data_IF_654456669540
#
_entry.id   IF_654456669540
#
_cell.length_a   1.000
_cell.length_b   1.000
_cell.length_c   1.000
_cell.angle_alpha   90.00
_cell.angle_beta   90.00
_cell.angle_gamma   90.00
#
_symmetry.space_group_name_H-M   'P 1'
#
loop_
_entity.id
_entity.type
_entity.pdbx_description
1 polymer ?
#
# COMPACT_ATOMS: atom_id res chain seq x y z
N UNK A 1 -58.70 -4.65 -2.30
CA UNK A 1 -58.60 -5.16 -3.67
C UNK A 1 -57.57 -4.20 -4.30
N UNK A 2 -56.37 -5.27 -4.87
CA UNK A 2 -55.16 -4.50 -5.39
C UNK A 2 -56.15 -4.16 -6.90
N UNK A 3 -55.19 -2.61 -7.38
CA UNK A 3 -55.87 -2.27 -8.40
C UNK A 3 -54.99 -3.35 -9.78
N UNK A 4 -55.40 -3.63 -10.69
CA UNK A 4 -55.23 -4.40 -12.00
C UNK A 4 -53.73 -4.16 -12.21
N UNK A 5 -53.74 -2.49 -12.38
CA UNK A 5 -52.51 -2.05 -12.87
C UNK A 5 -51.57 -2.74 -12.12
N UNK A 6 -51.33 -2.62 -10.87
CA UNK A 6 -50.21 -2.87 -9.86
C UNK A 6 -49.84 -4.90 -9.60
N UNK A 7 -51.38 -4.98 -9.86
CA UNK A 7 -51.19 -6.94 -9.73
C UNK A 7 -50.65 -7.30 -10.90
N UNK A 8 -50.81 -6.54 -12.48
CA UNK A 8 -49.65 -7.06 -13.17
C UNK A 8 -48.40 -6.91 -13.07
N UNK A 9 -47.99 -5.60 -12.45
CA UNK A 9 -46.53 -5.18 -12.35
C UNK A 9 -45.80 -6.33 -11.32
N UNK A 10 -46.73 -6.69 -9.96
CA UNK A 10 -46.22 -7.36 -9.46
C UNK A 10 -46.09 -8.91 -9.69
N UNK A 11 -47.11 -9.59 -10.81
CA UNK A 11 -46.55 -10.63 -11.17
C UNK A 11 -45.36 -10.50 -12.43
N UNK A 12 -45.38 -9.55 -12.76
CA UNK A 12 -44.11 -9.37 -13.77
C UNK A 12 -42.76 -9.17 -12.97
N UNK A 13 -42.79 -8.74 -11.66
CA UNK A 13 -41.43 -8.65 -10.63
C UNK A 13 -41.33 -10.23 -10.67
N UNK A 14 -42.75 -10.73 -10.33
CA UNK A 14 -42.38 -12.44 -9.41
C UNK A 14 -41.78 -13.33 -10.43
N UNK A 15 -42.26 -12.80 -11.73
CA UNK A 15 -42.16 -13.73 -13.14
C UNK A 15 -40.53 -13.95 -12.89
N UNK A 16 -39.88 -12.42 -13.31
CA UNK A 16 -38.54 -11.94 -12.60
C UNK A 16 -37.45 -12.68 -12.16
N UNK A 17 -38.14 -12.26 -10.68
CA UNK A 17 -37.17 -13.20 -9.23
C UNK A 17 -37.57 -14.92 -9.78
N UNK A 18 -38.32 -15.24 -10.34
CA UNK A 18 -38.27 -16.79 -10.35
C UNK A 18 -37.34 -17.40 -11.21
N UNK A 19 -36.94 -16.22 -12.29
CA UNK A 19 -35.78 -16.49 -13.33
C UNK A 19 -34.93 -16.37 -13.06
N UNK A 20 -34.84 -15.56 -11.96
CA UNK A 20 -33.70 -14.95 -11.47
C UNK A 20 -32.86 -16.02 -9.85
N UNK A 21 -33.91 -16.41 -9.45
CA UNK A 21 -34.16 -17.59 -8.74
C UNK A 21 -33.35 -18.82 -9.32
N UNK A 22 -34.16 -19.44 -10.35
CA UNK A 22 -33.85 -20.36 -11.47
C UNK A 22 -32.48 -20.53 -11.64
N UNK A 23 -31.78 -19.37 -12.22
CA UNK A 23 -30.52 -19.23 -12.51
C UNK A 23 -29.26 -19.14 -12.03
N UNK A 24 -29.64 -18.79 -10.44
CA UNK A 24 -28.71 -18.82 -9.28
C UNK A 24 -28.65 -20.15 -9.18
N UNK A 25 -29.51 -21.02 -8.87
CA UNK A 25 -29.55 -22.71 -8.39
C UNK A 25 -29.04 -23.21 -9.74
N UNK A 26 -29.25 -23.01 -11.04
CA UNK A 26 -28.70 -23.69 -11.92
C UNK A 26 -27.16 -23.54 -12.43
N UNK A 27 -26.73 -21.90 -12.08
CA UNK A 27 -25.26 -21.79 -11.69
C UNK A 27 -24.54 -23.00 -10.22
N UNK A 28 -24.95 -22.84 -9.23
CA UNK A 28 -24.62 -23.70 -8.65
C UNK A 28 -24.69 -25.24 -9.03
N UNK A 29 -25.53 -25.92 -9.71
CA UNK A 29 -25.58 -27.10 -10.18
C UNK A 29 -24.16 -26.80 -11.02
N UNK A 30 -24.24 -26.07 -12.10
CA UNK A 30 -23.15 -26.14 -13.20
C UNK A 30 -21.71 -25.72 -13.22
N UNK A 31 -21.42 -25.16 -11.26
CA UNK A 31 -20.30 -24.63 -11.04
C UNK A 31 -19.17 -25.24 -11.36
N UNK A 32 -18.19 -24.82 -11.84
CA UNK A 32 -17.01 -25.76 -12.72
C UNK A 32 -16.01 -26.33 -11.51
N UNK A 33 -16.33 -25.84 -9.74
CA UNK A 33 -15.52 -26.17 -8.66
C UNK A 33 -16.69 -27.46 -7.94
N UNK A 34 -16.48 -28.26 -7.61
CA UNK A 34 -17.44 -29.58 -7.09
C UNK A 34 -17.42 -28.23 -5.83
N UNK A 35 -18.23 -28.59 -5.22
CA UNK A 35 -19.20 -28.31 -3.58
C UNK A 35 -18.02 -29.09 -2.56
N UNK A 36 -18.19 -30.82 -3.16
CA UNK A 36 -17.76 -31.89 -2.19
C UNK A 36 -16.03 -30.88 -2.24
N UNK A 37 -15.59 -30.13 -2.70
CA UNK A 37 -13.88 -29.54 -1.90
C UNK A 37 -13.90 -28.70 -1.38
N UNK A 38 -15.46 -28.28 -0.91
CA UNK A 38 -15.51 -27.33 0.26
C UNK A 38 -15.38 -28.08 1.52
N UNK A 39 -14.77 -27.38 2.95
CA UNK A 39 -14.83 -28.06 3.90
C UNK A 39 -16.20 -28.02 4.60
N UNK A 40 -16.45 -28.92 5.00
CA UNK A 40 -17.79 -29.48 5.38
C UNK A 40 -18.31 -28.15 6.34
N UNK A 41 -18.03 -27.88 6.99
CA UNK A 41 -18.61 -26.37 7.81
C UNK A 41 -18.73 -24.94 6.71
N UNK A 42 -18.31 -25.17 5.99
CA UNK A 42 -18.12 -23.93 5.22
C UNK A 42 -19.25 -24.56 3.64
N UNK A 43 -19.84 -25.42 3.39
CA UNK A 43 -20.36 -26.23 2.59
C UNK A 43 -21.78 -25.00 1.82
N UNK A 44 -22.35 -24.73 2.80
CA UNK A 44 -23.86 -24.13 2.51
C UNK A 44 -23.29 -22.69 2.57
N UNK A 45 -22.04 -21.99 2.97
CA UNK A 45 -21.33 -20.45 2.14
C UNK A 45 -21.01 -20.61 0.91
N UNK A 46 -20.30 -21.82 0.59
CA UNK A 46 -19.30 -22.05 -0.59
C UNK A 46 -20.74 -22.30 -1.77
N UNK A 47 -21.76 -22.49 -1.55
CA UNK A 47 -22.69 -22.71 -2.26
C UNK A 47 -23.60 -21.44 -2.35
N UNK A 48 -24.03 -21.05 -1.28
CA UNK A 48 -24.39 -19.49 -1.49
C UNK A 48 -23.39 -18.66 -1.70
N UNK A 49 -21.99 -18.81 -2.26
CA UNK A 49 -21.16 -17.52 -2.78
C UNK A 49 -21.65 -17.69 -4.09
N UNK A 50 -21.25 -18.99 -4.53
CA UNK A 50 -21.72 -19.58 -5.99
C UNK A 50 -23.14 -18.63 -6.36
N UNK A 51 -24.20 -19.00 -6.07
CA UNK A 51 -25.62 -18.33 -6.11
C UNK A 51 -25.10 -16.62 -6.18
N UNK A 52 -24.79 -16.18 -4.98
CA UNK A 52 -24.19 -14.41 -5.30
C UNK A 52 -23.23 -14.05 -6.30
N UNK A 53 -22.32 -14.46 -6.84
CA UNK A 53 -21.41 -14.23 -7.79
C UNK A 53 -22.45 -14.27 -9.55
N UNK A 54 -23.23 -15.07 -9.10
CA UNK A 54 -23.77 -15.73 -10.32
C UNK A 54 -25.13 -14.50 -10.78
N UNK A 55 -25.42 -14.09 -9.34
CA UNK A 55 -26.61 -12.88 -9.40
C UNK A 55 -25.94 -11.69 -9.78
N UNK A 56 -24.71 -11.96 -9.19
CA UNK A 56 -23.94 -10.38 -9.52
C UNK A 56 -22.98 -9.97 -10.60
N UNK A 57 -23.28 -11.05 -11.35
CA UNK A 57 -22.82 -11.31 -12.81
C UNK A 57 -24.00 -10.74 -13.77
N UNK A 58 -25.11 -10.34 -13.26
CA UNK A 58 -26.20 -9.69 -14.17
C UNK A 58 -26.40 -8.21 -13.74
N UNK A 59 -26.57 -7.48 -14.49
CA UNK A 59 -27.51 -6.04 -14.19
C UNK A 59 -28.58 -6.01 -13.85
N UNK A 60 -29.07 -5.97 -11.97
CA UNK A 60 -29.98 -5.85 -11.16
C UNK A 60 -30.80 -4.33 -11.16
N UNK A 61 -30.25 -3.17 -11.78
CA UNK A 61 -30.41 -1.81 -11.61
C UNK A 61 -32.11 -1.63 -11.78
N UNK A 62 -32.76 -2.21 -12.94
CA UNK A 62 -33.90 -1.83 -13.21
C UNK A 62 -34.88 -2.45 -11.97
N UNK A 63 -34.29 -3.89 -12.29
CA UNK A 63 -35.54 -4.90 -11.19
C UNK A 63 -35.41 -4.13 -10.17
N UNK A 64 -34.26 -3.48 -9.16
CA UNK A 64 -33.95 -3.26 -7.70
C UNK A 64 -34.99 -1.76 -7.59
N UNK A 65 -34.99 -1.28 -8.68
CA UNK A 65 -35.80 0.16 -8.84
C UNK A 65 -37.21 0.04 -9.24
N UNK A 66 -37.69 -1.15 -9.88
CA UNK A 66 -39.10 -1.59 -10.06
C UNK A 66 -39.62 -2.20 -8.55
N UNK A 67 -38.53 -3.41 -7.81
CA UNK A 67 -39.23 -3.32 -6.58
C UNK A 67 -39.21 -2.63 -5.56
N UNK A 68 -38.70 -1.46 -5.30
CA UNK A 68 -38.40 0.14 -4.34
C UNK A 68 -39.63 0.46 -4.43
N UNK A 69 -40.24 0.56 -6.06
CA UNK A 69 -41.30 1.38 -6.96
C UNK A 69 -42.55 0.63 -5.94
N UNK A 70 -42.33 -0.67 -5.63
CA UNK A 70 -43.62 -1.65 -5.09
C UNK A 70 -43.83 -1.18 -3.89
N UNK A 71 -42.64 -0.89 -3.02
CA UNK A 71 -42.29 -0.90 -1.27
C UNK A 71 -42.17 -2.39 -1.02
N UNK A 72 -41.26 -3.00 -2.02
CA UNK A 72 -40.20 -4.50 -1.79
C UNK A 72 -39.16 -4.06 -1.40
N UNK A 73 -37.94 -5.24 -1.04
CA UNK A 73 -36.73 -5.07 -0.86
C UNK A 73 -36.11 -4.90 -1.94
N UNK A 74 -35.00 -4.05 -2.01
CA UNK A 74 -34.50 -3.69 -3.02
C UNK A 74 -33.08 -4.95 -3.39
N UNK A 75 -33.34 -5.99 -2.59
CA UNK A 75 -32.43 -7.44 -2.92
C UNK A 75 -30.86 -6.57 -2.44
N UNK A 76 -30.63 -5.24 -2.01
CA UNK A 76 -29.42 -5.14 -1.76
C UNK A 76 -28.54 -5.74 -0.46
N UNK A 77 -29.13 -6.22 0.61
CA UNK A 77 -28.33 -6.99 1.25
C UNK A 77 -28.19 -8.30 1.55
N UNK A 78 -28.17 -9.58 0.32
CA UNK A 78 -28.23 -10.43 0.18
C UNK A 78 -27.00 -11.46 0.57
N UNK A 79 -25.96 -11.00 0.67
CA UNK A 79 -24.61 -11.85 0.65
C UNK A 79 -24.62 -12.66 1.80
N UNK A 80 -25.27 -12.52 2.53
CA UNK A 80 -25.43 -13.55 3.76
C UNK A 80 -26.58 -14.81 3.32
N UNK A 81 -27.53 -15.03 2.34
CA UNK A 81 -28.51 -15.83 1.68
C UNK A 81 -29.38 -15.49 0.71
N UNK A 82 -28.63 -15.72 -0.60
CA UNK A 82 -29.35 -15.25 -1.84
C UNK A 82 -30.36 -15.76 -1.85
N UNK A 83 -30.54 -17.01 -1.72
CA UNK A 83 -31.95 -17.60 -1.95
C UNK A 83 -33.22 -17.39 -1.30
N UNK A 84 -32.97 -17.05 0.48
CA UNK A 84 -33.89 -17.04 1.07
C UNK A 84 -34.26 -15.98 1.08
N UNK A 85 -33.35 -14.87 0.76
CA UNK A 85 -34.10 -13.19 0.29
C UNK A 85 -34.72 -12.99 -0.82
N UNK A 86 -34.71 -14.51 -2.06
CA UNK A 86 -35.69 -14.05 -3.30
C UNK A 86 -36.73 -14.72 -2.81
N UNK A 87 -36.85 -15.79 -1.93
CA UNK A 87 -37.80 -16.38 -1.41
C UNK A 87 -38.80 -15.66 -0.92
N UNK A 88 -38.18 -14.65 -0.20
CA UNK A 88 -39.12 -13.79 1.12
C UNK A 88 -39.55 -12.94 0.37
N UNK A 89 -38.77 -12.03 -1.04
CA UNK A 89 -39.60 -11.28 -1.65
C UNK A 89 -40.41 -12.23 -2.39
N UNK A 90 -40.45 -13.14 -3.04
CA UNK A 90 -41.56 -13.87 -3.85
C UNK A 90 -42.61 -14.01 -3.10
N UNK A 91 -42.35 -14.47 -1.61
CA UNK A 91 -43.26 -14.89 -0.81
C UNK A 91 -44.25 -13.54 -1.04
N UNK A 92 -43.54 -12.24 -0.61
CA UNK A 92 -44.33 -11.17 -0.25
C UNK A 92 -45.20 -10.60 -0.84
N UNK A 93 -44.72 -10.75 -2.30
CA UNK A 93 -45.74 -10.81 -3.66
C UNK A 93 -46.73 -11.52 -3.77
N UNK A 94 -46.46 -13.08 -3.93
CA UNK A 94 -47.49 -13.87 -3.69
C UNK A 94 -48.86 -13.61 -2.59
N UNK A 95 -48.10 -13.08 -1.30
CA UNK A 95 -49.27 -12.62 -0.67
C UNK A 95 -50.05 -11.60 -1.18
N UNK A 96 -49.07 -10.39 -1.94
CA UNK A 96 -50.19 -9.24 -2.23
C UNK A 96 -50.92 -9.45 -3.37
N UNK A 97 -50.67 -10.67 -4.14
CA UNK A 97 -51.31 -10.74 -5.56
C UNK A 97 -52.94 -12.56 -4.90
N UNK A 98 -52.60 -12.32 -3.62
CA UNK A 98 -53.60 -13.55 -2.94
C UNK A 98 -53.33 -14.59 -3.60
N UNK A 99 -51.99 -15.21 -3.75
CA UNK A 99 -51.93 -16.56 -3.92
C UNK A 99 -51.65 -17.52 -2.75
N UNK A 100 -51.16 -16.83 -2.02
CA UNK A 100 -51.15 -17.50 -0.82
C UNK A 100 -52.25 -17.52 0.74
N UNK A 101 -52.61 -17.95 1.75
CA UNK A 101 -53.61 -18.00 2.45
C UNK A 101 -53.38 -17.06 3.77
N UNK A 102 -53.81 -16.25 4.36
CA UNK A 102 -53.47 -15.42 5.54
C UNK A 102 -52.66 -16.37 6.56
N UNK A 103 -51.33 -16.75 6.78
CA UNK A 103 -50.76 -17.52 7.82
C UNK A 103 -49.86 -18.42 7.76
N UNK A 104 -49.94 -18.59 6.41
CA UNK A 104 -48.58 -19.50 5.77
C UNK A 104 -47.16 -18.63 5.70
N UNK A 105 -47.32 -17.65 6.22
CA UNK A 105 -45.59 -17.17 6.43
C UNK A 105 -45.26 -17.00 7.48
N UNK A 106 -44.01 -18.29 7.33
CA UNK A 106 -43.25 -18.25 8.65
C UNK A 106 -41.99 -16.84 8.39
N UNK A 107 -43.04 -16.28 8.68
CA UNK A 107 -42.28 -14.32 9.20
C UNK A 107 -41.86 -14.11 10.30
N UNK A 108 -40.55 -14.48 10.90
CA UNK A 108 -40.70 -14.35 12.55
C UNK A 108 -40.36 -12.83 12.36
N UNK A 109 -41.52 -12.19 13.25
CA UNK A 109 -41.79 -10.75 13.18
C UNK A 109 -40.44 -10.24 14.33
N UNK A 110 -40.09 -9.08 14.21
CA UNK A 110 -39.39 -8.20 14.88
C UNK A 110 -39.27 -8.77 16.21
N UNK A 111 -39.91 -9.23 17.12
CA UNK A 111 -40.14 -9.89 18.48
C UNK A 111 -39.72 -11.35 18.58
N UNK A 112 -38.60 -11.60 17.23
CA UNK A 112 -37.93 -12.91 17.53
C UNK A 112 -36.72 -13.11 18.55
N UNK A 113 -36.78 -14.20 19.31
CA UNK A 113 -35.10 -14.56 20.20
C UNK A 113 -34.23 -13.86 19.54
N UNK A 114 -33.63 -13.38 20.21
CA UNK A 114 -32.33 -13.05 20.31
C UNK A 114 -31.09 -14.19 18.99
N UNK A 115 -31.26 -14.01 17.83
CA UNK A 115 -30.79 -15.20 16.40
C UNK A 115 -29.35 -15.14 17.12
N UNK A 116 -29.55 -16.74 16.65
CA UNK A 116 -28.28 -17.27 17.49
C UNK A 116 -27.17 -16.91 16.59
N UNK A 117 -25.12 -17.11 17.11
CA UNK A 117 -24.21 -16.20 16.79
C UNK A 117 -24.84 -17.03 15.10
N UNK A 118 -23.94 -16.63 13.68
CA UNK A 118 -23.94 -16.61 12.92
C UNK A 118 -22.33 -17.33 12.51
N UNK A 119 -22.43 -18.38 11.54
CA UNK A 119 -20.99 -18.58 10.45
C UNK A 119 -20.04 -17.90 11.06
N UNK A 120 -20.26 -16.43 10.29
CA UNK A 120 -19.83 -15.44 10.14
C UNK A 120 -19.11 -14.57 11.63
N UNK A 121 -20.08 -14.92 12.49
CA UNK A 121 -19.80 -13.93 14.18
C UNK A 121 -18.60 -14.66 14.39
N UNK A 122 -18.92 -16.26 14.41
CA UNK A 122 -18.03 -17.34 14.74
C UNK A 122 -16.91 -17.11 14.69
N UNK A 123 -16.89 -17.40 12.72
CA UNK A 123 -15.76 -17.64 12.31
C UNK A 123 -14.33 -16.08 13.03
N UNK A 124 -15.15 -14.85 12.51
CA UNK A 124 -14.91 -13.48 12.71
C UNK A 124 -14.18 -13.69 14.17
N UNK A 125 -14.97 -13.77 15.34
CA UNK A 125 -14.63 -13.89 16.44
C UNK A 125 -13.08 -15.07 16.43
N UNK A 126 -13.30 -16.13 15.84
CA UNK A 126 -12.11 -16.78 16.14
C UNK A 126 -10.91 -16.57 15.56
N UNK A 127 -10.94 -15.66 14.20
CA UNK A 127 -9.81 -15.33 13.32
C UNK A 127 -9.45 -13.85 14.14
N UNK A 128 -10.27 -13.19 14.01
CA UNK A 128 -10.25 -11.42 14.22
C UNK A 128 -10.03 -11.45 16.31
N UNK A 129 -10.24 -12.08 16.87
CA UNK A 129 -10.82 -11.82 18.08
C UNK A 129 -11.97 -11.73 18.50
N UNK A 130 -12.47 -11.11 19.78
CA UNK A 130 -13.99 -11.50 20.22
C UNK A 130 -14.56 -10.41 20.08
N UNK A 131 -15.87 -9.81 20.39
CA UNK A 131 -16.03 -8.78 20.33
C UNK A 131 -16.30 -8.02 21.47
N UNK A 132 -15.26 -7.06 21.70
CA UNK A 132 -14.80 -5.68 22.64
C UNK A 132 -16.09 -5.00 22.90
N UNK A 133 -17.06 -4.48 23.53
CA UNK A 133 -18.18 -3.91 23.40
C UNK A 133 -18.96 -2.96 22.66
N UNK A 134 -19.90 -3.44 22.65
CA UNK A 134 -21.14 -2.28 21.79
C UNK A 134 -20.63 -2.60 20.40
N UNK A 135 -19.69 -3.24 20.08
CA UNK A 135 -19.26 -2.85 18.45
C UNK A 135 -19.04 -4.14 17.75
N UNK A 136 -19.77 -4.52 16.45
CA UNK A 136 -19.42 -5.15 15.37
C UNK A 136 -17.96 -5.41 14.72
N UNK A 137 -17.65 -4.01 14.72
CA UNK A 137 -16.50 -4.09 13.72
C UNK A 137 -15.22 -4.24 14.62
N UNK A 138 -14.13 -4.70 14.22
CA UNK A 138 -12.78 -4.98 14.79
C UNK A 138 -11.89 -3.69 13.78
N UNK A 139 -11.03 -3.17 14.57
CA UNK A 139 -9.90 -2.06 14.31
C UNK A 139 -8.43 -2.79 14.42
N UNK A 140 -7.90 -3.03 13.08
CA UNK A 140 -6.54 -3.52 12.85
C UNK A 140 -5.68 -2.07 13.05
N UNK A 141 -4.61 -1.83 13.71
CA UNK A 141 -3.91 -1.11 13.39
C UNK A 141 -2.01 -1.79 12.20
N UNK A 142 -1.95 -0.96 11.54
CA UNK A 142 -0.24 -1.09 10.70
C UNK A 142 0.48 -0.63 12.10
N UNK A 143 1.39 -0.99 12.63
CA UNK A 143 2.56 -0.85 13.98
C UNK A 143 3.41 0.40 13.00
N UNK A 144 3.68 1.42 12.89
CA UNK A 144 4.90 1.99 12.63
C UNK A 144 6.11 1.52 13.28
N UNK A 145 7.37 1.77 12.33
CA UNK A 145 8.78 1.42 12.88
C UNK A 145 9.20 1.54 14.40
N UNK A 146 8.91 3.15 14.91
CA UNK A 146 8.56 3.64 16.20
C UNK A 146 8.13 2.55 17.07
N UNK A 147 6.82 1.68 17.21
CA UNK A 147 6.10 0.75 17.68
C UNK A 147 7.03 -0.51 18.16
N UNK A 148 8.51 -0.45 18.05
CA UNK A 148 9.36 -1.57 18.26
C UNK A 148 10.16 -0.53 19.30
N UNK A 149 10.68 0.10 19.59
CA UNK A 149 10.94 0.99 20.89
C UNK A 149 10.12 2.09 21.86
N UNK A 150 8.89 2.21 21.35
CA UNK A 150 7.90 3.14 22.34
C UNK A 150 6.63 2.45 22.68
N UNK A 151 7.04 1.12 23.71
CA UNK A 151 6.29 0.50 24.30
C UNK A 151 4.46 1.20 24.84
N UNK A 152 5.01 2.53 25.06
CA UNK A 152 3.79 3.30 25.16
C UNK A 152 2.73 3.92 24.17
N UNK A 153 3.41 4.04 22.84
CA UNK A 153 2.74 4.13 22.16
C UNK A 153 1.87 2.66 21.87
N UNK A 154 1.97 1.62 21.71
CA UNK A 154 1.41 0.54 21.18
C UNK A 154 0.24 0.35 22.57
N UNK A 155 0.74 0.34 23.95
CA UNK A 155 -0.96 0.93 24.45
C UNK A 155 -2.01 1.90 24.89
N UNK A 156 -1.26 2.66 24.05
CA UNK A 156 -2.25 3.81 23.66
C UNK A 156 -3.20 3.56 22.43
N UNK A 157 -2.93 2.91 21.18
CA UNK A 157 -3.73 2.21 20.46
C UNK A 157 -4.53 1.15 21.15
N UNK A 158 -4.03 0.30 22.16
CA UNK A 158 -4.93 -0.86 22.66
C UNK A 158 -5.43 0.05 23.66
N UNK A 159 -5.87 1.24 24.49
CA UNK A 159 -6.59 2.12 24.99
C UNK A 159 -7.61 2.39 23.97
N UNK A 160 -7.32 2.73 22.64
CA UNK A 160 -7.92 3.18 21.79
C UNK A 160 -8.90 2.89 21.45
N UNK A 161 -8.66 0.91 21.56
CA UNK A 161 -9.66 0.11 20.50
C UNK A 161 -9.34 -0.83 19.45
N UNK A 162 -7.68 -0.67 19.61
CA UNK A 162 -7.10 -1.66 18.89
C UNK A 162 -7.34 -3.06 19.08
N UNK A 163 -7.60 -3.91 18.15
CA UNK A 163 -8.22 -5.20 18.14
C UNK A 163 -7.15 -5.99 17.22
N UNK A 164 -6.20 -5.53 16.40
CA UNK A 164 -5.12 -6.30 16.04
C UNK A 164 -4.24 -5.61 15.28
N UNK A 165 -2.81 -5.87 16.07
CA UNK A 165 -1.98 -5.19 15.85
C UNK A 165 -1.35 -5.71 14.24
N UNK A 166 -1.23 -5.16 13.04
CA UNK A 166 -0.86 -5.52 12.14
C UNK A 166 0.69 -5.20 12.05
N UNK A 167 2.07 -6.03 11.70
CA UNK A 167 3.67 -5.97 11.67
C UNK A 167 3.66 -6.60 10.12
N UNK A 168 4.23 -5.25 9.86
CA UNK A 168 4.27 -5.41 7.81
C UNK A 168 5.85 -5.93 7.96
N UNK A 169 6.23 -6.77 7.29
CA UNK A 169 7.09 -7.06 7.17
C UNK A 169 8.28 -6.94 6.04
N UNK A 170 7.46 -6.13 4.94
CA UNK A 170 8.12 -5.31 3.92
C UNK A 170 9.33 -4.23 4.20
N UNK A 171 8.58 -3.85 5.96
CA UNK A 171 9.88 -2.90 6.32
C UNK A 171 10.04 -3.09 7.63
N UNK A 172 11.22 -2.81 8.50
CA UNK A 172 11.66 -3.20 10.19
C UNK A 172 12.49 -4.61 9.36
N UNK A 173 13.12 -5.67 10.88
CA UNK A 173 13.91 -6.03 10.72
C UNK A 173 12.94 -7.13 11.57
N UNK A 174 13.55 -8.72 11.87
CA UNK A 174 13.12 -9.66 13.08
C UNK A 174 13.21 -9.51 14.25
N UNK A 175 14.17 -8.70 14.82
CA UNK A 175 14.21 -8.11 15.85
C UNK A 175 13.34 -6.71 16.63
N UNK A 176 12.95 -6.04 15.33
CA UNK A 176 12.34 -5.11 15.38
C UNK A 176 10.85 -5.59 15.66
N UNK A 177 10.19 -6.79 14.60
CA UNK A 177 9.22 -7.31 15.20
C UNK A 177 8.53 -7.96 16.09
N UNK A 178 9.73 -8.53 16.57
CA UNK A 178 9.88 -9.15 17.69
C UNK A 178 9.52 -8.01 19.05
N UNK A 179 10.34 -7.16 19.01
CA UNK A 179 9.49 -6.16 19.49
C UNK A 179 8.50 -5.58 19.89
N UNK A 180 8.06 -5.31 18.61
CA UNK A 180 6.02 -4.90 18.34
C UNK A 180 5.41 -5.77 18.72
N UNK A 181 5.49 -6.93 18.55
CA UNK A 181 4.98 -8.20 19.62
C UNK A 181 4.86 -8.43 20.90
N UNK A 182 6.18 -8.11 21.20
CA UNK A 182 6.06 -8.37 22.77
C UNK A 182 5.60 -7.07 23.58
N UNK A 183 5.14 -6.10 22.93
CA UNK A 183 4.69 -4.71 23.29
C UNK A 183 3.64 -4.73 23.24
N UNK A 184 2.98 -5.39 21.92
CA UNK A 184 1.49 -5.65 21.56
C UNK A 184 0.93 -7.04 22.74
N UNK A 185 1.49 -7.93 23.08
CA UNK A 185 1.19 -8.83 24.45
C UNK A 185 1.50 -8.08 25.61
N UNK A 186 1.96 -6.95 25.76
CA UNK A 186 2.23 -6.57 27.36
C UNK A 186 0.88 -5.43 27.36
N UNK A 187 0.58 -4.81 26.13
CA UNK A 187 -0.33 -4.36 25.90
C UNK A 187 -1.84 -4.50 26.06
N UNK A 188 -1.86 -6.08 25.94
CA UNK A 188 -3.34 -6.83 26.23
C UNK A 188 -3.15 -8.38 25.17
N UNK A 189 -3.99 -9.06 26.34
CA UNK A 189 -3.72 -10.74 25.40
C UNK A 189 -4.80 -10.95 24.39
N UNK A 190 -6.09 -9.86 24.52
CA UNK A 190 -6.83 -10.13 23.12
C UNK A 190 -6.42 -9.21 22.05
N UNK A 191 -5.75 -8.99 21.96
CA UNK A 191 -4.87 -7.92 20.82
C UNK A 191 -4.25 -9.12 19.76
N UNK A 192 -5.06 -9.49 18.78
CA UNK A 192 -4.11 -10.37 17.99
C UNK A 192 -3.35 -10.05 17.24
N UNK A 193 -2.07 -10.57 16.85
CA UNK A 193 -1.15 -9.82 15.90
C UNK A 193 -0.95 -10.67 14.56
N UNK A 194 -1.54 -9.78 13.67
CA UNK A 194 -0.97 -10.30 12.27
C UNK A 194 0.17 -9.91 11.47
N UNK A 195 0.73 -10.47 10.96
CA UNK A 195 1.95 -10.34 10.31
C UNK A 195 1.91 -10.50 8.87
N UNK A 196 2.16 -9.17 8.09
CA UNK A 196 1.87 -9.33 6.52
C UNK A 196 3.14 -9.41 5.70
N UNK A 197 2.88 -10.70 5.31
CA UNK A 197 4.53 -10.90 4.41
C UNK A 197 4.77 -10.35 3.61
N UNK A 198 5.76 -9.75 2.92
CA UNK A 198 6.44 -8.72 2.01
C UNK A 198 5.66 -8.92 0.34
N UNK A 199 5.77 -10.56 0.36
CA UNK A 199 5.50 -11.07 -1.18
C UNK A 199 6.19 -10.63 -2.07
N UNK A 200 6.34 -10.80 -3.84
CA UNK A 200 6.85 -10.12 -4.45
C UNK A 200 6.39 -9.57 -4.97
N UNK A 201 7.48 -8.36 -4.74
CA UNK A 201 7.06 -6.72 -4.69
C UNK A 201 8.01 -6.31 -6.11
N UNK A 202 6.95 -6.05 -7.15
CA UNK A 202 7.42 -5.46 -8.29
C UNK A 202 7.60 -3.86 -7.90
N UNK A 203 9.55 -3.46 -8.68
CA UNK A 203 8.88 -2.48 -8.17
C UNK A 203 10.52 -1.68 -8.92
N UNK A 204 10.18 -0.79 -9.20
CA UNK A 204 11.69 -0.11 -9.69
C UNK A 204 12.98 -0.04 -8.83
N UNK A 205 13.94 -0.67 -9.23
CA UNK A 205 15.25 -0.72 -8.98
C UNK A 205 16.24 0.66 -8.34
N UNK A 206 17.30 1.03 -7.76
CA UNK A 206 18.09 1.97 -7.57
C UNK A 206 17.68 3.23 -8.80
N UNK A 207 18.64 4.14 -8.32
CA UNK A 207 18.59 5.52 -9.27
C UNK A 207 19.94 5.82 -9.56
N UNK A 208 20.63 6.30 -10.03
CA UNK A 208 22.07 7.26 -10.15
C UNK A 208 22.08 7.97 -9.02
N UNK A 209 22.69 8.22 -8.29
CA UNK A 209 23.01 9.50 -6.99
C UNK A 209 23.24 10.78 -7.85
N UNK A 210 21.93 11.80 -6.99
CA UNK A 210 22.07 12.72 -7.18
C UNK A 210 23.49 13.42 -7.07
N UNK A 211 23.44 14.61 -7.19
CA UNK A 211 24.89 15.79 -7.27
C UNK A 211 24.31 15.69 -5.62
N UNK A 212 25.55 15.37 -4.77
CA UNK A 212 26.03 15.91 -3.86
C UNK A 212 26.46 17.21 -3.38
N UNK A 213 24.88 17.47 -3.05
CA UNK A 213 24.80 19.08 -2.79
C UNK A 213 23.32 19.42 -1.57
N UNK A 214 23.95 20.21 -0.12
CA UNK A 214 22.64 20.50 0.67
C UNK A 214 22.49 22.01 -0.13
N UNK A 215 20.93 22.11 0.28
CA UNK A 215 20.26 23.32 -0.24
C UNK A 215 19.64 23.74 1.48
N UNK A 216 20.20 25.14 1.94
CA UNK A 216 19.69 25.59 2.72
C UNK A 216 18.99 27.20 2.56
N UNK A 217 17.90 27.24 2.82
CA UNK A 217 17.26 28.30 2.45
C UNK A 217 16.26 28.96 3.82
N UNK A 218 16.15 30.12 3.56
CA UNK A 218 15.78 30.75 4.99
C UNK A 218 13.92 30.88 4.82
N UNK A 219 13.35 31.07 5.96
CA UNK A 219 12.13 30.82 5.89
C UNK A 219 11.49 32.63 5.37
N UNK A 220 10.58 32.56 4.82
CA UNK A 220 9.90 34.06 4.61
C UNK A 220 8.45 34.10 5.40
N UNK A 221 7.75 35.28 5.10
CA UNK A 221 6.78 35.82 5.31
C UNK A 221 5.98 35.68 4.15
N UNK A 222 4.56 36.52 3.88
CA UNK A 222 3.94 36.58 2.93
C UNK A 222 4.31 38.11 2.12
N UNK A 223 5.11 38.52 2.67
CA UNK A 223 5.99 40.41 2.48
C UNK A 223 7.02 40.07 1.67
N UNK A 224 7.94 38.50 1.98
CA UNK A 224 9.46 38.36 1.72
C UNK A 224 9.94 38.67 2.52
N UNK A 225 9.95 38.89 3.81
CA UNK A 225 10.37 39.18 5.00
C UNK A 225 11.19 38.18 5.58
N UNK A 226 12.45 37.89 5.52
CA UNK A 226 13.03 36.51 6.14
C UNK A 226 13.03 36.09 7.11
N UNK A 227 11.93 35.35 8.29
CA UNK A 227 11.51 35.08 9.21
C UNK A 227 12.59 33.89 10.34
N UNK A 228 13.08 32.96 9.54
CA UNK A 228 14.03 31.72 9.99
C UNK A 228 15.39 32.34 8.81
N UNK A 229 16.80 32.80 9.69
CA UNK A 229 17.74 32.09 8.40
C UNK A 229 17.77 30.79 7.76
N UNK A 230 18.79 31.20 6.81
CA UNK A 230 19.12 29.97 6.11
C UNK A 230 20.37 29.42 6.84
N UNK A 231 20.25 28.18 7.85
CA UNK A 231 20.82 28.08 8.68
C UNK A 231 21.53 26.89 8.37
N UNK A 232 22.61 26.20 9.07
CA UNK A 232 23.58 25.39 8.59
C UNK A 232 24.47 25.08 9.61
N UNK A 233 24.85 23.80 10.11
CA UNK A 233 26.08 23.72 11.14
C UNK A 233 27.21 22.98 9.70
N UNK A 234 28.40 23.30 10.12
CA UNK A 234 29.37 23.21 9.72
C UNK A 234 30.33 22.64 11.16
N UNK A 235 30.67 20.69 10.61
CA UNK A 235 31.21 20.00 11.24
C UNK A 235 32.62 19.34 10.85
N UNK A 236 33.71 18.71 11.83
CA UNK A 236 34.84 18.18 11.68
C UNK A 236 34.29 16.99 11.06
N UNK A 237 35.15 16.38 9.95
CA UNK A 237 34.92 15.26 9.19
C UNK A 237 34.73 14.18 10.73
N UNK A 238 33.90 12.83 10.20
CA UNK A 238 33.86 11.88 11.34
C UNK A 238 34.95 11.20 10.50
N UNK A 239 35.20 10.72 11.92
CA UNK A 239 36.56 9.82 11.91
C UNK A 239 36.29 8.48 11.58
N UNK A 240 35.50 7.68 11.51
CA UNK A 240 34.81 6.62 10.65
C UNK A 240 34.38 6.65 9.43
N UNK A 241 34.08 8.15 8.81
CA UNK A 241 33.75 8.33 7.30
C UNK A 241 32.00 8.34 7.38
N UNK A 242 31.25 8.10 8.44
CA UNK A 242 30.08 8.21 8.60
C UNK A 242 29.75 9.57 7.98
N UNK A 243 28.58 9.68 7.03
CA UNK A 243 27.47 10.70 6.36
C UNK A 243 27.31 11.78 7.91
N UNK A 244 27.24 12.84 7.34
CA UNK A 244 27.01 14.04 8.89
C UNK A 244 25.29 13.59 8.88
N UNK A 245 24.77 14.09 9.66
CA UNK A 245 23.59 14.59 10.51
C UNK A 245 22.75 15.15 9.66
N UNK A 246 21.45 15.10 9.28
CA UNK A 246 20.88 15.60 8.38
C UNK A 246 20.76 17.22 9.01
N UNK A 247 21.37 18.37 8.32
CA UNK A 247 21.50 19.90 8.67
C UNK A 247 22.74 19.83 8.98
N UNK A 248 23.82 19.39 9.20
CA UNK A 248 25.10 19.39 8.56
C UNK A 248 26.11 19.27 7.97
N UNK A 249 26.90 19.52 7.64
CA UNK A 249 27.84 19.93 6.62
C UNK A 249 29.47 19.64 6.94
N UNK A 250 30.50 18.74 6.79
CA UNK A 250 31.46 18.32 7.25
C UNK A 250 32.46 18.98 6.06
N UNK A 251 33.27 19.89 6.78
CA UNK A 251 34.42 20.11 6.29
C UNK A 251 35.95 19.56 6.63
N UNK A 252 36.63 19.90 5.30
CA UNK A 252 38.10 18.93 5.19
C UNK A 252 38.92 19.33 6.28
N UNK A 253 39.30 20.66 6.63
CA UNK A 253 40.07 20.67 7.91
C UNK A 253 39.09 21.23 9.01
N UNK A 254 39.61 20.18 10.06
CA UNK A 254 39.43 20.66 11.57
C UNK A 254 39.84 21.80 12.03
N UNK A 255 40.99 22.16 11.81
CA UNK A 255 41.82 22.94 12.24
C UNK A 255 41.36 24.62 11.60
N UNK A 256 40.80 24.65 10.76
CA UNK A 256 40.18 25.98 10.07
C UNK A 256 38.86 25.95 10.73
N UNK A 257 38.08 25.33 11.02
CA UNK A 257 36.91 24.97 11.77
C UNK A 257 36.74 25.55 13.03
N UNK A 258 37.76 24.61 14.16
CA UNK A 258 38.16 25.20 15.39
C UNK A 258 38.47 26.91 15.57
N UNK A 259 38.96 27.37 14.46
CA UNK A 259 39.24 29.19 14.22
C UNK A 259 38.07 29.91 13.70
N UNK A 260 37.25 29.51 13.78
CA UNK A 260 36.19 30.10 13.57
C UNK A 260 35.17 30.78 15.38
N UNK A 261 34.88 31.95 14.72
CA UNK A 261 34.88 33.02 15.83
C UNK A 261 33.53 33.44 15.63
N UNK A 262 32.48 33.75 16.67
CA UNK A 262 30.67 34.50 16.24
C UNK A 262 31.22 35.27 15.51
N UNK A 263 29.99 35.72 14.79
CA UNK A 263 30.54 36.90 13.54
C UNK A 263 31.35 36.86 12.53
N UNK A 264 31.99 36.00 12.56
CA UNK A 264 32.58 35.52 11.45
C UNK A 264 32.04 35.71 9.93
N UNK A 265 32.40 35.60 8.70
CA UNK A 265 31.59 35.77 7.84
C UNK A 265 32.46 34.85 6.56
N UNK A 266 31.51 33.74 6.56
CA UNK A 266 31.83 33.08 5.45
C UNK A 266 31.58 33.20 4.16
N UNK A 267 32.18 33.02 3.38
CA UNK A 267 32.27 33.44 2.24
C UNK A 267 32.92 32.41 0.95
N UNK A 268 32.00 32.21 -0.04
CA UNK A 268 31.61 30.44 -0.99
C UNK A 268 30.43 31.18 -2.16
N UNK A 269 31.22 30.31 -3.02
CA UNK A 269 30.47 30.51 -4.17
C UNK A 269 29.82 29.05 -4.11
N UNK A 270 28.36 29.32 -4.52
CA UNK A 270 27.34 28.02 -4.43
C UNK A 270 27.51 27.19 -5.70
N UNK A 271 26.69 26.06 -5.81
CA UNK A 271 27.33 25.25 -7.03
C UNK A 271 26.34 25.62 -7.95
N UNK A 272 25.56 27.17 -7.94
CA UNK A 272 25.10 28.19 -9.09
C UNK A 272 26.00 28.86 -9.93
N UNK A 273 27.39 29.18 -9.07
CA UNK A 273 28.16 29.99 -9.77
C UNK A 273 27.82 31.31 -8.82
N UNK A 274 26.87 31.31 -7.71
CA UNK A 274 26.69 32.58 -7.18
C UNK A 274 27.24 32.97 -5.36
N UNK A 275 27.79 34.35 -5.22
CA UNK A 275 28.76 34.14 -4.18
C UNK A 275 27.73 34.53 -2.64
N UNK A 276 28.29 33.79 -1.87
CA UNK A 276 26.85 33.76 -0.74
C UNK A 276 28.38 34.03 0.47
N UNK A 277 27.31 34.49 1.14
CA UNK A 277 28.07 35.00 3.05
C UNK A 277 27.22 34.74 3.92
N UNK A 278 27.71 33.44 4.63
CA UNK A 278 26.78 33.42 6.12
C UNK A 278 27.78 33.90 7.37
N UNK A 279 27.00 34.28 8.08
CA UNK A 279 27.65 34.53 8.94
C UNK A 279 27.73 33.55 10.39
N UNK A 280 28.69 33.20 11.11
CA UNK A 280 29.02 32.35 12.51
C UNK A 280 28.09 32.58 13.48
N UNK A 281 27.09 32.29 13.84
CA UNK A 281 25.99 32.53 14.73
C UNK A 281 26.45 31.83 16.13
N UNK A 282 27.12 30.64 15.93
CA UNK A 282 27.13 29.50 16.98
C UNK A 282 28.56 28.53 17.10
N UNK A 283 29.63 28.58 18.21
CA UNK A 283 30.27 27.54 18.07
C UNK A 283 30.21 26.57 18.94
N UNK A 284 30.24 25.34 18.72
CA UNK A 284 31.08 24.49 19.57
C UNK A 284 32.14 23.63 19.82
N UNK A 285 32.21 22.75 20.74
CA UNK A 285 33.42 21.96 20.37
C UNK A 285 33.02 21.20 19.03
N UNK A 286 33.92 20.92 17.90
CA UNK A 286 34.13 20.31 16.64
C UNK A 286 32.58 20.78 15.98
N UNK A 287 32.25 21.84 15.88
CA UNK A 287 31.00 22.79 14.83
C UNK A 287 30.95 23.91 14.87
N UNK A 288 30.63 24.59 14.12
CA UNK A 288 30.02 25.98 13.98
C UNK A 288 28.59 25.96 13.03
N UNK A 289 28.01 27.14 13.75
CA UNK A 289 26.83 27.30 12.64
C UNK A 289 26.55 28.53 12.06
N UNK A 290 26.35 28.22 10.61
CA UNK A 290 26.60 29.47 10.13
C UNK A 290 25.02 30.20 9.90
N UNK A 291 24.92 31.54 9.44
CA UNK A 291 23.48 31.69 9.00
C UNK A 291 23.45 32.95 7.91
N UNK A 292 22.60 32.58 7.04
CA UNK A 292 22.08 33.92 5.82
C UNK A 292 21.14 34.45 5.58
N UNK A 293 20.84 35.28 4.86
CA UNK A 293 19.84 35.77 4.56
C UNK A 293 19.23 35.27 3.28
N UNK A 294 19.74 35.00 2.61
CA UNK A 294 19.83 33.90 1.01
C UNK A 294 19.89 32.37 1.13
N UNK A 295 18.74 31.73 -0.16
CA UNK A 295 18.93 30.49 -0.25
C UNK A 295 20.64 30.24 -0.89
N UNK A 296 21.11 29.06 -0.50
CA UNK A 296 22.80 28.79 -0.61
C UNK A 296 22.51 27.15 -1.01
N UNK A 297 23.21 26.44 -2.12
CA UNK A 297 23.75 25.67 -2.78
C UNK A 297 25.18 25.00 -2.66
N UNK A 298 25.20 24.08 -1.31
CA UNK A 298 26.47 24.22 -0.80
C UNK A 298 26.89 22.67 -1.25
N UNK A 299 27.83 22.38 -2.22
CA UNK A 299 28.10 21.12 -2.66
C UNK A 299 29.22 20.52 -2.20
N UNK A 300 29.72 19.06 -2.29
CA UNK A 300 30.95 18.29 -2.33
C UNK A 300 32.19 19.22 -2.77
N UNK A 301 33.29 19.72 -1.91
CA UNK A 301 34.61 20.52 -2.83
C UNK A 301 33.49 21.74 -2.87
N UNK A 302 32.88 22.90 -2.95
CA UNK A 302 32.93 24.12 -2.15
C UNK A 302 33.77 24.87 -1.49
N UNK A 303 34.87 25.28 -1.83
CA UNK A 303 35.66 26.29 -0.92
C UNK A 303 35.15 27.12 -0.09
N UNK A 304 35.27 27.33 1.16
CA UNK A 304 34.77 28.32 1.92
C UNK A 304 35.79 28.45 2.63
N UNK A 305 35.57 30.48 2.13
CA UNK A 305 36.96 31.22 2.81
C UNK A 305 36.42 31.51 4.23
N UNK A 306 36.96 32.20 4.50
CA UNK A 306 37.20 33.38 6.46
C UNK A 306 38.56 34.23 6.40
N UNK A 307 38.56 35.40 5.39
CA UNK A 307 40.12 36.44 6.09
C UNK A 307 40.85 35.57 4.85
N UNK A 308 40.89 34.78 3.82
CA UNK A 308 41.67 34.52 3.43
C UNK A 308 42.22 32.98 3.66
N UNK A 309 41.52 32.33 4.80
CA UNK A 309 41.64 31.10 5.21
C UNK A 309 41.04 29.98 4.51
N UNK A 310 41.31 29.09 3.62
CA UNK A 310 40.09 28.31 2.73
C UNK A 310 39.81 26.98 3.55
N UNK A 311 38.63 26.07 3.45
CA UNK A 311 38.72 25.01 3.64
C UNK A 311 37.71 24.57 2.97
N UNK A 312 37.79 23.29 2.59
CA UNK A 312 36.63 22.73 1.34
C UNK A 312 35.32 21.38 2.62
N UNK A 313 34.13 21.93 1.76
CA UNK A 313 32.76 20.90 1.90
C UNK A 313 33.49 19.70 1.51
N UNK A 314 32.99 18.60 2.70
CA UNK A 314 33.59 17.30 2.82
C UNK A 314 32.28 16.52 2.21
N UNK A 315 32.66 15.23 1.94
CA UNK A 315 31.64 14.46 1.35
C UNK A 315 30.02 14.72 2.03
N UNK A 316 29.36 15.52 1.39
CA UNK A 316 27.48 15.50 1.79
C UNK A 316 27.00 14.07 0.68
N UNK A 317 25.57 14.10 1.59
CA UNK A 317 24.81 12.88 1.09
C UNK A 317 24.22 13.25 -0.21
N UNK A 318 24.34 12.34 -1.28
CA UNK A 318 23.41 12.68 -2.64
C UNK A 318 21.92 13.42 -2.28
N UNK A 319 21.47 14.13 -3.51
CA UNK A 319 20.06 14.03 -3.03
C UNK A 319 19.58 12.64 -4.31
N UNK A 320 18.40 12.47 -3.23
CA UNK A 320 17.11 11.73 -3.98
C UNK A 320 17.16 12.20 -5.48
N UNK A 321 17.73 11.22 -6.41
CA UNK A 321 17.26 11.30 -7.67
C UNK A 321 15.69 11.19 -8.36
N UNK A 322 15.26 11.65 -8.91
CA UNK A 322 14.22 10.81 -9.47
C UNK A 322 14.09 11.34 -11.60
N UNK A 323 14.16 10.50 -12.37
CA UNK A 323 13.56 10.17 -13.74
C UNK A 323 12.05 11.26 -13.76
N UNK A 324 12.52 12.24 -14.99
CA UNK A 324 11.15 13.13 -14.86
C UNK A 324 10.83 12.78 -16.66
N UNK A 325 9.72 11.99 -15.93
CA UNK A 325 9.13 11.05 -17.32
C UNK A 325 8.02 12.36 -17.91
N UNK A 326 7.68 12.34 -19.34
CA UNK A 326 6.74 12.43 -19.86
C UNK A 326 6.15 11.98 -20.87
N UNK A 327 4.59 12.47 -20.85
CA UNK A 327 4.50 11.58 -22.31
C UNK A 327 4.91 11.53 -23.74
N UNK A 328 5.11 10.48 -24.11
CA UNK A 328 5.79 10.00 -25.64
C UNK A 328 7.26 9.66 -25.51
N UNK A 329 7.60 9.70 -24.02
CA UNK A 329 8.90 9.34 -23.37
C UNK A 329 9.21 7.55 -23.28
N UNK A 330 10.19 6.75 -23.48
CA UNK A 330 10.05 5.77 -23.00
C UNK A 330 10.94 5.52 -22.35
N UNK A 331 10.49 4.42 -21.21
CA UNK A 331 10.67 3.69 -20.18
C UNK A 331 11.54 2.66 -20.48
N UNK A 332 12.70 1.92 -20.78
CA UNK A 332 13.20 0.70 -20.77
C UNK A 332 13.56 0.49 -19.41
N UNK A 333 13.33 -1.43 -18.93
CA UNK A 333 12.73 -1.70 -18.35
C UNK A 333 13.79 -2.87 -18.25
N UNK A 334 14.48 -3.13 -17.28
CA UNK A 334 15.81 -3.84 -17.29
C UNK A 334 16.23 -5.20 -15.85
N UNK A 335 16.24 -5.99 -16.53
CA UNK A 335 16.46 -7.48 -15.60
C UNK A 335 17.81 -6.88 -14.09
N UNK A 336 18.78 -6.22 -14.57
CA UNK A 336 19.78 -5.54 -13.86
C UNK A 336 19.64 -5.00 -12.81
N UNK A 337 20.23 -4.49 -11.70
CA UNK A 337 20.83 -3.61 -10.43
C UNK A 337 21.36 -2.73 -10.99
N UNK A 338 21.57 -1.92 -12.02
CA UNK A 338 22.09 -1.04 -12.04
C UNK A 338 21.26 0.09 -12.04
N UNK A 339 21.87 0.52 -11.59
CA UNK A 339 21.22 2.92 -11.06
C UNK A 339 20.77 2.85 -12.30
N UNK A 340 19.24 3.37 -12.25
CA UNK A 340 18.41 3.84 -13.61
C UNK A 340 18.56 5.11 -13.28
N UNK A 341 18.95 5.93 -14.86
CA UNK A 341 19.20 6.69 -15.52
C UNK A 341 18.07 7.48 -16.30
N UNK A 342 18.84 8.47 -17.25
CA UNK A 342 18.01 8.97 -18.14
C UNK A 342 18.99 9.82 -19.31
N UNK A 343 18.49 8.79 -20.31
CA UNK A 343 19.92 9.51 -21.45
C UNK A 343 18.85 9.89 -22.71
N UNK A 344 18.94 11.24 -23.32
CA UNK A 344 18.52 11.67 -24.75
C UNK A 344 16.73 11.12 -24.66
N UNK A 345 16.34 11.50 -23.43
CA UNK A 345 14.67 11.19 -23.41
C UNK A 345 14.21 9.88 -23.65
N UNK A 346 15.30 9.13 -23.10
CA UNK A 346 15.09 7.54 -22.94
C UNK A 346 15.28 7.34 -21.34
N UNK A 347 14.46 5.97 -20.80
CA UNK A 347 14.41 6.00 -19.05
C UNK A 347 14.90 4.76 -18.80
N UNK A 348 16.21 4.64 -18.53
CA UNK A 348 16.47 3.38 -18.40
C UNK A 348 16.07 3.26 -16.47
N UNK A 349 14.96 1.90 -16.41
CA UNK A 349 15.11 1.20 -14.92
C UNK A 349 15.06 0.29 -14.81
N UNK A 350 15.71 -0.32 -13.59
CA UNK A 350 15.48 -1.37 -12.89
C UNK A 350 14.93 -1.92 -12.40
N UNK A 351 14.20 -3.46 -13.10
CA UNK A 351 13.00 -4.00 -11.90
C UNK A 351 13.50 -5.19 -11.12
N UNK A 352 12.92 -5.01 -9.88
CA UNK A 352 13.07 -5.70 -8.50
C UNK A 352 12.55 -7.48 -8.88
N UNK A 353 11.57 -7.79 -9.65
CA UNK A 353 11.65 -8.88 -10.14
C UNK A 353 11.61 -9.48 -12.11
N UNK A 354 12.94 -9.60 -11.86
CA UNK A 354 12.84 -9.65 -13.52
C UNK A 354 12.16 -11.06 -14.05
N UNK A 355 11.68 -11.84 -13.54
CA UNK A 355 10.99 -13.05 -14.05
C UNK A 355 9.73 -12.08 -14.65
N UNK A 356 9.52 -10.99 -14.43
CA UNK A 356 8.21 -10.21 -15.18
C UNK A 356 8.44 -9.96 -16.27
N UNK A 357 9.79 -9.77 -16.59
CA UNK A 357 10.40 -8.96 -18.24
C UNK A 357 10.44 -10.39 -19.23
N UNK A 358 10.54 -11.79 -18.47
CA UNK A 358 10.52 -13.22 -19.24
C UNK A 358 8.49 -13.40 -19.97
N UNK A 359 7.84 -12.57 -19.23
CA UNK A 359 6.24 -13.19 -19.53
C UNK A 359 5.70 -11.91 -20.02
N UNK A 360 6.29 -10.72 -20.06
CA UNK A 360 5.63 -9.19 -20.87
C UNK A 360 6.06 -9.41 -22.17
N UNK A 361 4.77 -8.98 -22.51
CA UNK A 361 4.36 -8.73 -24.12
C UNK A 361 4.03 -7.36 -24.62
N UNK A 362 4.37 -7.11 -26.13
CA UNK A 362 4.29 -6.23 -26.78
C UNK A 362 2.72 -5.98 -26.59
N UNK A 363 2.48 -4.61 -26.12
CA UNK A 363 0.57 -4.20 -26.11
C UNK A 363 0.22 -4.45 -24.23
N UNK A 364 1.21 -5.31 -23.61
CA UNK A 364 0.94 -4.85 -22.17
C UNK A 364 1.01 -3.63 -21.82
N UNK A 365 0.12 -3.34 -20.60
CA UNK A 365 -0.50 -1.98 -19.88
C UNK A 365 0.90 -2.28 -18.80
N UNK A 366 1.67 -0.71 -18.17
CA UNK A 366 2.67 -0.93 -17.71
C UNK A 366 2.33 0.04 -16.63
N UNK A 367 2.24 0.42 -15.51
CA UNK A 367 1.86 1.51 -14.14
C UNK A 367 2.97 1.82 -13.44
N UNK A 368 3.56 2.82 -13.23
CA UNK A 368 4.61 2.94 -12.55
C UNK A 368 3.74 4.26 -11.42
N UNK A 369 4.41 4.05 -10.37
CA UNK A 369 4.46 4.96 -8.77
C UNK A 369 2.69 5.16 -8.49
N UNK A 370 1.54 3.84 -8.72
CA UNK A 370 0.51 4.04 -8.46
C UNK A 370 -0.48 4.58 -9.33
N UNK A 371 0.13 4.03 -10.73
CA UNK A 371 -0.25 4.34 -11.80
C UNK A 371 -0.25 6.17 -12.26
N UNK A 372 0.28 6.80 -11.63
CA UNK A 372 0.72 7.95 -12.04
C UNK A 372 1.47 8.44 -13.13
N UNK A 373 2.21 7.15 -13.92
CA UNK A 373 2.89 7.24 -14.99
C UNK A 373 2.16 5.74 -15.19
N UNK A 374 1.26 5.52 -16.43
CA UNK A 374 1.02 4.54 -17.20
C UNK A 374 1.51 4.68 -18.62
N UNK A 375 1.89 3.74 -19.40
CA UNK A 375 2.73 3.03 -20.20
C UNK A 375 1.89 1.97 -21.35
N UNK A 376 2.13 1.15 -22.57
CA UNK A 376 2.20 0.37 -23.07
C UNK A 376 3.72 -0.34 -23.40
N UNK A 377 3.69 -1.43 -23.43
CA UNK A 377 4.89 -2.48 -23.86
C UNK A 377 5.36 -2.06 -25.57
N UNK A 378 5.97 -1.20 -25.91
CA UNK A 378 6.23 -0.94 -27.05
C UNK A 378 7.00 -2.03 -28.65
N UNK A 379 8.02 -2.39 -27.45
CA UNK A 379 9.34 -3.69 -27.67
C UNK A 379 9.87 -4.28 -26.39
N UNK A 380 10.06 -5.63 -27.15
CA UNK A 380 10.90 -6.63 -26.18
C UNK A 380 11.94 -6.96 -27.03
N UNK A 381 13.20 -6.82 -26.24
CA UNK A 381 13.98 -6.89 -26.76
C UNK A 381 15.05 -8.26 -25.93
N UNK A 382 16.16 -8.66 -26.43
CA UNK A 382 17.53 -9.56 -26.13
C UNK A 382 18.69 -8.42 -25.71
N UNK A 383 18.82 -8.39 -24.45
CA UNK A 383 20.23 -8.08 -24.10
C UNK A 383 20.92 -8.45 -23.04
N UNK A 384 22.68 -8.92 -23.49
CA UNK A 384 23.07 -10.08 -22.92
C UNK A 384 22.50 -11.44 -22.25
N UNK A 385 21.63 -11.94 -23.22
CA UNK A 385 21.02 -13.01 -23.31
C UNK A 385 19.63 -12.74 -21.90
N UNK A 386 19.52 -11.48 -21.80
CA UNK A 386 17.79 -11.39 -20.52
C UNK A 386 17.50 -9.95 -21.16
N UNK A 387 15.95 -10.35 -21.12
CA UNK A 387 14.99 -9.85 -21.48
C UNK A 387 14.64 -7.77 -20.90
N UNK A 388 14.15 -7.07 -21.92
CA UNK A 388 14.51 -5.59 -21.73
C UNK A 388 13.20 -5.39 -22.48
N UNK A 389 12.18 -4.82 -21.68
CA UNK A 389 11.47 -3.87 -21.99
C UNK A 389 10.93 -2.59 -22.32
N UNK A 390 10.75 -1.90 -23.56
CA UNK A 390 10.53 -0.64 -23.89
C UNK A 390 9.01 -0.48 -23.73
N UNK A 391 8.61 0.73 -22.89
CA UNK A 391 7.30 1.32 -22.40
C UNK A 391 7.36 2.20 -23.04
N UNK A 392 6.52 2.83 -23.85
CA UNK A 392 6.67 4.30 -24.10
C UNK A 392 4.84 4.41 -23.30
N UNK A 393 5.42 5.84 -23.10
CA UNK A 393 4.49 5.95 -21.95
C UNK A 393 2.90 7.20 -22.59
N UNK A 394 2.16 6.87 -22.38
CA UNK A 394 0.96 7.57 -22.73
C UNK A 394 0.37 8.61 -21.94
N UNK A 395 0.28 8.18 -20.30
CA UNK A 395 -0.12 8.91 -19.29
C UNK A 395 1.24 9.55 -18.45
N UNK A 396 1.18 10.86 -18.44
CA UNK A 396 2.31 11.35 -17.36
C UNK A 396 1.73 13.03 -17.04
N UNK A 397 1.97 13.62 -15.63
CA UNK A 397 1.61 15.44 -15.61
C UNK A 397 2.09 15.88 -16.91
N UNK A 398 1.42 16.82 -16.99
CA UNK A 398 1.79 17.79 -18.14
C UNK A 398 3.12 18.62 -18.22
N UNK A 399 3.80 18.91 -16.55
CA UNK A 399 5.00 19.20 -16.41
C UNK A 399 6.29 18.36 -16.31
N UNK A 400 5.55 16.65 -16.80
CA UNK A 400 6.23 15.27 -16.48
C UNK A 400 6.55 14.94 -14.78
N UNK A 401 6.15 13.76 -14.92
CA UNK A 401 5.87 12.96 -14.07
C UNK A 401 7.13 12.57 -13.07
N UNK A 402 7.58 12.39 -11.63
CA UNK A 402 8.49 12.29 -10.94
C UNK A 402 9.13 10.27 -10.61
N UNK A 403 9.84 9.67 -11.49
CA UNK A 403 9.73 8.51 -11.00
C UNK A 403 10.97 8.03 -10.22
N UNK A 404 11.06 7.98 -9.04
CA UNK A 404 11.68 7.32 -8.09
C UNK A 404 12.08 5.93 -8.10
N UNK A 405 13.15 5.77 -7.35
CA UNK A 405 13.92 4.03 -6.97
C UNK A 405 12.47 3.58 -6.17
N UNK A 406 12.31 2.59 -6.15
CA UNK A 406 11.31 1.80 -5.04
C UNK A 406 9.98 2.26 -5.49
N UNK A 407 9.64 2.43 -6.57
CA UNK A 407 8.40 2.56 -7.03
C UNK A 407 7.90 1.68 -7.52
N UNK A 408 6.30 1.24 -7.02
CA UNK A 408 5.36 0.51 -7.49
C UNK A 408 5.03 -0.12 -9.13
N UNK A 409 5.43 -1.44 -9.55
CA UNK A 409 5.55 -1.48 -10.70
C UNK A 409 4.19 -2.33 -11.12
N UNK A 410 3.13 -2.08 -11.61
CA UNK A 410 2.01 -2.90 -11.57
C UNK A 410 1.69 -3.60 -13.69
N UNK A 411 1.57 -4.53 -13.54
CA UNK A 411 1.40 -5.33 -15.13
C UNK A 411 -0.26 -5.91 -15.51
N UNK A 412 -1.00 -4.95 -15.19
CA UNK A 412 -2.67 -5.68 -14.80
C UNK A 412 -3.11 -6.54 -16.36
N UNK A 413 -1.92 -6.71 -17.50
CA UNK A 413 -2.53 -7.64 -18.44
C UNK A 413 -1.65 -8.92 -18.80
N UNK A 414 -0.20 -8.95 -17.84
CA UNK A 414 0.59 -9.80 -17.32
C UNK A 414 -0.37 -10.62 -16.22
N UNK A 415 0.61 -11.74 -16.70
CA UNK A 415 0.33 -13.07 -15.97
C UNK A 415 1.59 -13.45 -15.27
N UNK A 416 1.67 -12.76 -14.00
CA UNK A 416 3.28 -13.54 -13.55
C UNK A 416 3.14 -14.46 -12.89
N UNK A 417 4.50 -15.28 -13.48
CA UNK A 417 4.43 -16.88 -12.91
C UNK A 417 5.12 -16.76 -11.28
N UNK A 418 4.75 -15.78 -10.50
CA UNK A 418 5.60 -15.85 -9.32
C UNK A 418 4.80 -16.32 -8.05
N UNK A 419 5.47 -17.22 -7.72
CA UNK A 419 5.00 -17.64 -6.35
C UNK A 419 4.68 -16.46 -5.33
N UNK A 420 3.39 -16.44 -4.80
CA UNK A 420 3.29 -15.44 -3.91
C UNK A 420 4.47 -15.16 -2.03
N UNK A 421 4.85 -16.64 -2.08
CA UNK A 421 5.52 -17.00 -1.03
C UNK A 421 7.46 -16.91 -2.06
N UNK A 422 7.72 -15.44 -1.39
CA UNK A 422 9.40 -15.40 -1.70
C UNK A 422 10.30 -16.24 -0.92
N UNK A 423 11.67 -16.56 -1.10
CA UNK A 423 12.71 -16.98 0.20
C UNK A 423 13.02 -16.00 0.85
N UNK A 424 12.71 -15.01 0.71
CA UNK A 424 12.43 -13.62 2.13
C UNK A 424 11.12 -13.68 3.13
N UNK A 425 10.28 -13.73 2.10
CA UNK A 425 8.71 -14.99 3.20
C UNK A 425 8.86 -15.69 3.99
N UNK A 426 9.41 -16.64 3.72
CA UNK A 426 9.89 -17.75 3.98
C UNK A 426 11.22 -17.41 5.36
N UNK A 427 12.01 -16.91 5.10
CA UNK A 427 12.83 -16.30 6.19
C UNK A 427 12.30 -15.49 7.27
N UNK A 428 11.09 -14.59 6.91
CA UNK A 428 10.61 -13.76 7.49
C UNK A 428 9.30 -14.76 8.38
N UNK A 429 8.59 -15.73 7.51
CA UNK A 429 8.33 -16.35 8.37
C UNK A 429 8.61 -17.04 9.48
N UNK A 430 10.09 -17.79 9.32
CA UNK A 430 10.67 -18.78 10.71
C UNK A 430 10.51 -17.32 11.61
N UNK A 431 10.72 -16.51 11.16
CA UNK A 431 11.13 -15.54 12.74
C UNK A 431 9.73 -15.00 13.05
N UNK A 432 8.55 -15.06 12.48
CA UNK A 432 7.60 -14.37 12.92
C UNK A 432 6.84 -15.74 13.39
N UNK A 433 6.56 -16.42 12.97
CA UNK A 433 5.67 -18.04 13.32
C UNK A 433 5.52 -18.10 14.90
N UNK A 434 6.32 -18.02 15.58
CA UNK A 434 6.51 -18.25 17.04
C UNK A 434 5.26 -17.16 18.07
N UNK A 435 5.27 -15.98 17.19
CA UNK A 435 4.53 -14.97 17.95
C UNK A 435 3.34 -14.54 17.37
N UNK A 436 2.92 -14.53 15.97
CA UNK A 436 1.74 -14.47 15.12
C UNK A 436 0.47 -14.89 15.41
N UNK A 437 -0.65 -14.65 15.49
CA UNK A 437 -2.10 -15.15 15.33
C UNK A 437 -2.58 -15.74 13.96
N UNK A 438 -2.07 -14.26 12.82
CA UNK A 438 -2.82 -14.50 11.69
C UNK A 438 -1.23 -14.24 10.84
N UNK A 439 -0.90 -14.62 9.67
CA UNK A 439 -0.31 -14.56 8.52
C UNK A 439 -1.23 -13.95 7.30
N UNK A 440 -0.62 -13.00 6.92
CA UNK A 440 -0.99 -12.67 5.89
C UNK A 440 -0.46 -12.68 4.42
N UNK A 441 -1.23 -12.76 3.63
CA UNK A 441 -0.23 -13.75 1.88
C UNK A 441 -0.49 -12.30 1.58
N UNK A 442 0.56 -12.16 1.02
CA UNK A 442 0.29 -10.94 -0.31
C UNK A 442 0.29 -11.79 -1.43
N UNK A 443 -0.06 -10.79 -2.59
CA UNK A 443 0.22 -11.09 -4.17
C UNK A 443 -0.62 -13.00 -4.16
N UNK A 444 -1.73 -13.36 -3.47
CA UNK A 444 -1.94 -14.59 -3.49
C UNK A 444 -3.18 -14.74 -4.97
N UNK A 445 -2.63 -15.46 -6.00
CA UNK A 445 -3.35 -15.39 -7.03
C UNK A 445 -4.04 -16.69 -7.40
N UNK A 446 -3.71 -17.78 -6.72
CA UNK A 446 -4.65 -19.28 -6.67
C UNK A 446 -4.46 -19.63 -5.66
N UNK A 447 -5.32 -20.80 -5.77
CA UNK A 447 -5.29 -21.87 -4.61
C UNK A 447 -4.07 -22.52 -4.07
N UNK A 448 -3.66 -22.74 -5.41
CA UNK A 448 -1.86 -23.25 -4.58
C UNK A 448 -0.93 -22.45 -4.02
N UNK A 449 -1.25 -20.84 -4.23
CA UNK A 449 -0.14 -20.42 -3.42
C UNK A 449 -1.06 -20.34 -2.04
N UNK A 450 -1.90 -20.79 -1.51
CA UNK A 450 -2.52 -20.55 -0.31
C UNK A 450 -2.38 -21.84 0.48
N UNK A 451 -2.24 -22.83 -0.47
CA UNK A 451 -2.20 -24.15 0.09
C UNK A 451 -0.70 -24.23 -0.24
N UNK A 452 0.68 -23.77 -0.61
CA UNK A 452 1.96 -23.47 0.06
C UNK A 452 2.20 -23.16 0.88
N UNK A 453 1.79 -21.85 1.57
CA UNK A 453 1.59 -21.37 2.76
C UNK A 453 1.06 -22.20 3.82
N UNK A 454 0.30 -22.94 4.00
CA UNK A 454 -0.37 -23.81 4.57
C UNK A 454 0.81 -24.99 5.07
N UNK A 455 1.25 -25.80 3.62
CA UNK A 455 2.39 -26.48 3.74
C UNK A 455 3.41 -25.72 4.47
N UNK A 456 4.29 -25.12 4.40
CA UNK A 456 5.46 -24.05 5.05
C UNK A 456 4.72 -23.86 5.98
N UNK A 457 3.60 -23.43 6.51
CA UNK A 457 3.24 -23.48 7.93
C UNK A 457 3.39 -24.72 8.76
N UNK A 458 2.56 -25.83 8.24
CA UNK A 458 2.38 -27.05 8.70
C UNK A 458 4.28 -27.73 9.00
N UNK A 459 5.05 -27.43 8.40
CA UNK A 459 6.13 -27.62 8.77
C UNK A 459 7.06 -27.45 9.68
N UNK A 460 6.48 -26.36 10.39
CA UNK A 460 7.29 -25.04 11.26
C UNK A 460 6.52 -25.40 13.55
#
# INVERSE_FOLDING_TARGET
MLNTARSQRLDALRAELMDLRSAVEDAERAASVPLSRAHPVHAAGAANLIRYVALRSRDLRDLQDRLTAEGLSSLGRMEADVLRNLDAVVGTIDAALGHVAPGDHDNPGPDAEPRPPTPLSVNAAALLGGTVDDRDTRIMVTLPSEAANDPALVARFARAGMDVARINCAHDDSAAWERMARHTRAAGTGIRIATDLAGPKLRTGSLEPGPRVVKVSPARDALGRVIEPASVWLVAPSADGSAPPPGEIPVTDAAWLARLRIDDTVEFTDTRGRSRYMTVVAVRDGGARIEGDRTAYIGTGTVLDVDGRETRVGAVPSVDQALRVHRGDIVELRPDAEPGFTHEGRHHVGCTVPEALDVIRVGDRVLFDDGKIEGFVRAVAVTDGRRVAEVEVTLASPRGTKLRAEKGINLPDTDLPISALTDEDLRALDDVVGFTDIVQLSFARSPGDVARLFDELDSR
#
